data_IF_621353858277
#
_entry.id   IF_621353858277
#
_cell.length_a   1.000
_cell.length_b   1.000
_cell.length_c   1.000
_cell.angle_alpha   90.00
_cell.angle_beta   90.00
_cell.angle_gamma   90.00
#
_symmetry.space_group_name_H-M   'P 1'
#
loop_
_entity.id
_entity.type
_entity.pdbx_description
1 polymer ?
#
# COMPACT_ATOMS: atom_id res chain seq x y z
N UNK A 1 9.18 10.09 6.05
CA UNK A 1 9.00 8.98 5.33
C UNK A 1 9.39 9.10 4.17
N UNK A 2 11.09 8.59 4.52
CA UNK A 2 11.74 8.59 2.95
C UNK A 2 12.04 7.39 2.32
N UNK A 3 11.85 6.40 3.41
CA UNK A 3 11.54 4.53 2.60
C UNK A 3 10.88 4.57 1.54
N UNK A 4 9.50 4.77 1.28
CA UNK A 4 9.11 5.00 0.49
C UNK A 4 8.49 5.47 0.04
N UNK A 5 9.07 6.76 -0.01
CA UNK A 5 9.53 8.19 -0.96
C UNK A 5 8.35 8.60 -1.06
N UNK A 6 7.51 9.04 0.54
CA UNK A 6 6.16 9.94 0.86
C UNK A 6 7.23 11.19 1.07
N UNK A 7 8.12 11.24 1.29
CA UNK A 7 9.02 12.55 1.37
C UNK A 7 10.25 11.80 0.65
N UNK A 8 10.76 13.18 -0.11
CA UNK A 8 11.76 12.90 -1.23
C UNK A 8 13.09 13.63 -0.36
N UNK A 9 14.06 12.16 -0.37
CA UNK A 9 15.52 12.76 0.13
C UNK A 9 16.09 14.23 -0.54
N UNK A 10 16.85 15.05 -0.14
CA UNK A 10 17.38 16.26 -0.66
C UNK A 10 18.90 15.69 -1.19
N UNK A 11 19.26 14.79 -0.67
CA UNK A 11 20.51 13.98 -1.07
C UNK A 11 20.66 13.01 -0.42
N UNK A 12 21.66 12.12 -0.98
CA UNK A 12 21.89 10.27 -0.63
C UNK A 12 21.35 9.62 -1.38
N UNK A 13 21.60 8.30 -1.14
CA UNK A 13 21.15 6.98 -1.67
C UNK A 13 20.05 5.78 -0.66
N UNK A 14 19.30 5.33 -1.38
CA UNK A 14 18.22 4.55 -1.34
C UNK A 14 18.41 3.29 -1.59
N UNK A 15 18.83 2.10 -1.28
CA UNK A 15 18.43 0.63 -2.00
C UNK A 15 17.09 0.12 -1.04
N UNK A 16 17.08 -0.45 -2.02
CA UNK A 16 15.61 -1.79 -1.67
C UNK A 16 15.64 -2.98 -2.35
N UNK A 17 15.72 -3.94 -1.70
CA UNK A 17 16.70 -5.05 -2.67
C UNK A 17 17.36 -4.89 -3.71
N UNK A 18 17.22 -5.19 -4.59
CA UNK A 18 18.17 -4.99 -5.61
C UNK A 18 17.92 -3.31 -6.46
N UNK A 19 16.87 -2.53 -6.39
CA UNK A 19 16.60 -1.29 -6.72
C UNK A 19 17.60 -0.18 -5.89
N UNK A 20 17.82 0.43 -6.59
CA UNK A 20 19.28 1.73 -5.88
C UNK A 20 18.45 2.82 -6.43
N UNK A 21 18.50 3.90 -5.75
CA UNK A 21 18.50 5.14 -5.95
C UNK A 21 19.11 6.39 -5.78
N UNK A 22 19.61 7.28 -6.30
CA UNK A 22 20.70 8.57 -5.91
C UNK A 22 19.73 9.60 -5.81
N UNK A 23 19.93 10.35 -4.82
CA UNK A 23 19.23 11.56 -4.71
C UNK A 23 20.40 12.80 -4.78
N UNK A 24 20.13 14.12 -5.70
CA UNK A 24 20.88 15.68 -5.54
C UNK A 24 19.91 16.72 -4.93
N UNK A 25 20.60 17.52 -4.83
CA UNK A 25 19.71 18.73 -4.73
C UNK A 25 18.99 19.41 -6.22
N UNK A 26 18.18 19.87 -6.00
CA UNK A 26 17.60 19.94 -7.09
C UNK A 26 16.92 18.54 -8.49
N UNK A 27 17.40 17.89 -7.81
CA UNK A 27 16.99 16.42 -9.22
C UNK A 27 15.40 15.92 -8.50
N UNK A 28 14.83 15.32 -9.80
CA UNK A 28 13.83 15.07 -9.90
C UNK A 28 13.86 13.51 -9.84
N UNK A 29 12.52 12.93 -9.07
CA UNK A 29 12.43 11.45 -9.03
C UNK A 29 11.60 10.95 -10.00
N UNK A 30 12.07 9.98 -11.04
CA UNK A 30 10.63 10.43 -11.97
C UNK A 30 9.60 8.99 -11.12
N UNK A 31 8.38 9.24 -11.62
CA UNK A 31 7.17 8.56 -10.93
C UNK A 31 7.22 7.16 -10.92
N UNK A 32 8.05 6.64 -12.20
CA UNK A 32 8.18 5.51 -12.58
C UNK A 32 9.01 4.42 -11.02
N UNK A 33 10.23 5.54 -10.85
CA UNK A 33 10.70 5.26 -9.97
C UNK A 33 10.52 5.00 -8.31
N UNK A 34 9.68 5.84 -8.51
CA UNK A 34 8.92 5.98 -6.82
C UNK A 34 7.78 4.57 -7.17
N UNK A 35 7.07 4.57 -8.03
CA UNK A 35 6.00 3.42 -8.00
C UNK A 35 6.64 2.28 -7.50
N UNK A 36 8.31 1.52 -8.24
CA UNK A 36 9.00 0.65 -8.11
C UNK A 36 9.23 0.40 -6.83
N UNK A 37 9.58 1.37 -6.41
CA UNK A 37 9.94 1.30 -4.72
C UNK A 37 9.05 1.36 -3.73
N UNK A 38 7.87 2.00 -3.97
CA UNK A 38 6.47 1.30 -3.35
C UNK A 38 6.14 0.10 -3.48
N UNK A 39 6.06 -0.44 -4.72
CA UNK A 39 5.87 -2.14 -5.12
C UNK A 39 6.45 -2.72 -4.08
N UNK A 40 7.60 -2.57 -3.68
CA UNK A 40 7.93 -3.60 -2.90
C UNK A 40 8.12 -2.91 -1.22
N UNK A 41 7.48 -2.07 -0.74
CA UNK A 41 6.89 -1.75 0.67
C UNK A 41 6.16 -1.41 0.95
N UNK A 42 5.68 -2.41 2.20
CA UNK A 42 4.39 -1.71 2.49
C UNK A 42 4.69 -0.43 3.85
N UNK A 43 3.62 0.38 3.60
CA UNK A 43 2.87 1.05 4.84
C UNK A 43 1.97 1.36 5.48
N UNK A 44 2.08 1.20 7.45
CA UNK A 44 1.14 1.14 7.68
C UNK A 44 0.97 2.76 8.99
N UNK A 45 -0.20 3.32 8.87
CA UNK A 45 -0.03 4.54 8.93
C UNK A 45 -0.68 4.75 10.44
N UNK A 46 -0.51 5.52 10.94
CA UNK A 46 -1.32 6.06 12.86
C UNK A 46 -2.66 5.46 12.84
N UNK A 47 -3.32 6.60 11.70
CA UNK A 47 -4.29 6.34 11.52
C UNK A 47 -4.48 5.73 10.33
N UNK A 48 -6.00 4.79 10.10
CA UNK A 48 -6.06 3.78 8.98
C UNK A 48 -5.91 4.13 7.66
N UNK A 49 -5.99 5.11 7.34
CA UNK A 49 -5.76 5.58 5.76
C UNK A 49 -6.85 5.04 4.97
N UNK A 50 -7.84 4.37 5.01
CA UNK A 50 -8.64 3.71 4.72
C UNK A 50 -9.63 4.03 3.17
N UNK A 51 -10.20 4.03 2.07
CA UNK A 51 -10.93 4.02 1.59
C UNK A 51 -12.36 4.30 1.65
N UNK A 52 -13.02 5.57 2.86
CA UNK A 52 -14.13 5.19 3.08
C UNK A 52 -15.30 5.20 2.23
N UNK A 53 -15.37 4.98 0.98
CA UNK A 53 -16.52 4.66 0.55
C UNK A 53 -16.38 2.99 -0.14
N UNK A 54 -15.54 2.35 0.72
CA UNK A 54 -15.16 0.63 -0.17
C UNK A 54 -15.20 0.31 1.42
N UNK A 55 -15.79 -1.23 1.40
CA UNK A 55 -16.00 -1.85 2.38
C UNK A 55 -14.46 -2.45 2.68
N UNK A 56 -14.19 -3.49 3.83
CA UNK A 56 -12.48 -4.00 4.42
C UNK A 56 -11.91 -4.49 3.44
N UNK A 57 -12.88 -5.81 2.60
CA UNK A 57 -12.50 -6.57 2.00
C UNK A 57 -11.99 -5.79 0.64
N UNK A 58 -12.92 -5.20 0.26
CA UNK A 58 -12.57 -3.96 -0.96
C UNK A 58 -11.27 -3.09 -1.11
N UNK A 59 -11.19 -2.42 0.63
CA UNK A 59 -9.18 -1.76 0.50
C UNK A 59 -8.73 -2.64 0.74
N UNK A 60 -8.81 -3.77 1.09
CA UNK A 60 -7.41 -4.80 0.49
C UNK A 60 -7.37 -5.45 -0.61
N UNK A 61 -8.56 -5.32 -1.44
CA UNK A 61 -8.18 -5.96 -2.71
C UNK A 61 -7.64 -4.89 -3.98
N UNK A 62 -8.07 -3.19 -3.41
CA UNK A 62 -7.60 -2.48 -4.33
C UNK A 62 -6.47 -2.10 -5.02
N UNK A 63 -5.13 -2.11 -4.23
CA UNK A 63 -3.79 -2.71 -4.58
C UNK A 63 -3.64 -3.70 -5.26
N UNK A 64 -4.26 -4.60 -5.39
CA UNK A 64 -4.49 -6.14 -5.95
C UNK A 64 -4.60 -5.71 -7.32
N UNK A 65 -6.23 -5.05 -7.55
CA UNK A 65 -6.53 -4.90 -9.04
C UNK A 65 -6.58 -3.99 -9.55
N UNK A 66 -5.99 -2.80 -9.03
CA UNK A 66 -5.58 -1.75 -9.82
C UNK A 66 -3.83 -1.08 -9.98
N UNK A 67 -3.42 -1.89 -9.22
CA UNK A 67 -1.75 -1.47 -9.94
C UNK A 67 -1.23 -3.33 -9.88
N UNK A 68 -1.83 -3.82 -9.32
CA UNK A 68 -1.36 -4.95 -9.70
C UNK A 68 -1.72 -5.79 -10.79
N UNK A 69 -3.35 -5.75 -11.19
CA UNK A 69 -3.70 -6.18 -12.26
C UNK A 69 -4.46 -7.30 -11.83
N UNK A 70 -4.73 -7.70 -10.76
CA UNK A 70 -5.15 -9.23 -10.67
C UNK A 70 -6.27 -9.08 -10.62
N UNK A 71 -6.80 -10.99 -11.73
CA UNK A 71 -8.48 -10.66 -11.67
C UNK A 71 -9.13 -10.85 -10.48
N UNK A 72 -10.32 -9.97 -10.20
CA UNK A 72 -11.19 -9.53 -9.04
C UNK A 72 -11.27 -10.99 -7.89
N UNK A 73 -12.19 -12.11 -8.70
CA UNK A 73 -12.28 -13.37 -7.99
C UNK A 73 -10.35 -13.58 -6.89
N UNK A 74 -9.62 -13.78 -8.02
CA UNK A 74 -8.42 -13.91 -7.38
C UNK A 74 -8.11 -13.45 -6.36
N UNK A 75 -8.08 -11.90 -6.53
CA UNK A 75 -7.68 -10.29 -5.78
C UNK A 75 -8.69 -10.70 -4.29
N UNK A 76 -10.05 -11.28 -4.42
CA UNK A 76 -11.31 -10.91 -3.47
C UNK A 76 -10.58 -12.91 -2.52
N UNK A 77 -9.95 -13.47 -3.31
CA UNK A 77 -9.80 -14.80 -2.37
C UNK A 77 -8.33 -14.81 -1.59
N UNK A 78 -7.67 -13.70 -2.39
CA UNK A 78 -5.93 -13.15 -1.36
C UNK A 78 -6.34 -12.16 -0.55
N UNK A 79 -7.38 -11.47 -0.38
CA UNK A 79 -7.83 -10.35 0.33
C UNK A 79 -8.52 -11.36 1.55
N UNK A 80 -9.64 -11.89 1.32
CA UNK A 80 -10.05 -12.67 2.78
C UNK A 80 -8.96 -13.92 3.43
N UNK A 81 -8.35 -14.08 2.72
CA UNK A 81 -7.00 -14.92 3.64
C UNK A 81 -6.25 -13.97 4.51
N UNK A 82 -6.28 -13.24 4.09
CA UNK A 82 -5.26 -11.65 4.35
C UNK A 82 -6.13 -10.92 5.75
N UNK A 83 -7.41 -10.92 5.58
CA UNK A 83 -8.36 -10.62 6.59
C UNK A 83 -8.23 -11.61 7.89
N UNK A 84 -8.54 -13.04 7.22
CA UNK A 84 -8.54 -13.87 8.19
C UNK A 84 -7.39 -14.02 9.01
N UNK A 85 -6.51 -13.51 8.91
CA UNK A 85 -5.06 -13.99 9.36
C UNK A 85 -4.79 -12.65 10.09
N UNK A 86 -5.64 -11.58 10.05
CA UNK A 86 -5.70 -10.41 11.48
C UNK A 86 -6.95 -10.14 12.00
N UNK A 87 -7.79 -11.51 11.65
CA UNK A 87 -9.14 -12.01 12.53
C UNK A 87 -10.01 -11.00 12.06
N UNK A 88 -10.54 -10.61 10.95
CA UNK A 88 -10.74 -9.27 10.41
C UNK A 88 -11.87 -9.75 9.34
N UNK A 89 -11.96 -11.02 8.87
CA UNK A 89 -13.09 -11.77 8.23
C UNK A 89 -13.98 -11.94 8.12
N UNK A 90 -14.88 -11.63 9.76
CA UNK A 90 -16.10 -11.53 9.81
C UNK A 90 -16.96 -9.88 9.63
N UNK A 91 -15.74 -9.00 9.38
CA UNK A 91 -15.87 -7.60 8.90
C UNK A 91 -15.53 -7.60 7.79
N UNK A 92 -15.56 -8.14 6.51
CA UNK A 92 -14.93 -7.80 5.31
C UNK A 92 -15.92 -7.35 4.79
N UNK A 93 -17.61 -7.04 4.69
CA UNK A 93 -18.34 -6.38 4.02
C UNK A 93 -18.47 -4.88 4.63
N UNK A 94 -18.09 -4.51 6.01
CA UNK A 94 -17.99 -3.66 6.43
C UNK A 94 -17.11 -2.57 6.44
N UNK A 95 -18.02 -1.09 6.54
CA UNK A 95 -17.27 0.09 6.20
C UNK A 95 -16.22 0.65 6.76
N UNK A 96 -15.26 1.36 6.61
CA UNK A 96 -14.18 1.57 7.73
C UNK A 96 -14.98 2.82 8.77
N UNK A 97 -16.00 3.26 8.31
CA UNK A 97 -16.47 4.17 9.70
C UNK A 97 -16.97 3.35 10.87
N UNK A 98 -17.70 2.07 10.62
CA UNK A 98 -18.23 0.62 11.56
C UNK A 98 -17.21 0.27 11.99
N UNK A 99 -15.36 0.12 12.16
CA UNK A 99 -14.68 -0.56 12.42
C UNK A 99 -13.75 0.40 13.64
N UNK A 100 -14.29 -0.75 14.65
CA UNK A 100 -13.10 -0.20 15.53
C UNK A 100 -11.75 0.30 15.12
N UNK A 101 -10.61 1.18 15.73
CA UNK A 101 -9.75 1.32 15.31
C UNK A 101 -8.47 0.22 15.85
N UNK A 102 -8.88 -0.98 16.28
CA UNK A 102 -8.35 -1.93 16.85
C UNK A 102 -9.07 -2.95 16.28
#
# INVERSE_FOLDING_TARGET
RCINLLEIPTSGSLRIGEETLAFHPGGKVPAKDIQRIRLQTGMVFQNFQLFPHRTAIENVMEGLVTVLKWPEPRARERAMALLEKVGMAHKADAWPATLSGG
#
